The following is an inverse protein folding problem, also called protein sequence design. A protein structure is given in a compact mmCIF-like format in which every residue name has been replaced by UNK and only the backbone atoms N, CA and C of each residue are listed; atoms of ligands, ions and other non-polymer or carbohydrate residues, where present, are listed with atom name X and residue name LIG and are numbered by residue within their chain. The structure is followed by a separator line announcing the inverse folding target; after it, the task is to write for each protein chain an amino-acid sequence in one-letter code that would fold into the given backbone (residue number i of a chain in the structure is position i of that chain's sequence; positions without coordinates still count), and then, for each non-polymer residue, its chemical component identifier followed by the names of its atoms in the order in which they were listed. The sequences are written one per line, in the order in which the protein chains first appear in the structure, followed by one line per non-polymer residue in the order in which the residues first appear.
data_IF_423144483791
#
_entry.id   IF_423144483791
#
_cell.length_a   1.000
_cell.length_b   1.000
_cell.length_c   1.000
_cell.angle_alpha   90.00
_cell.angle_beta   90.00
_cell.angle_gamma   90.00
#
_symmetry.space_group_name_H-M   'P 1'
#
loop_
_entity.id
_entity.type
_entity.pdbx_description
1 polymer ?
#
# COMPACT_ATOMS: atom_id res chain seq x y z
N UNK A 1 -24.18 -0.52 -4.18
CA UNK A 1 -22.97 -1.07 -3.30
C UNK A 1 -22.70 -0.31 -2.29
N UNK A 2 -23.35 -1.65 -0.98
CA UNK A 2 -22.82 -1.15 0.30
C UNK A 2 -22.09 -1.53 0.55
N UNK A 3 -20.50 -0.70 1.43
CA UNK A 3 -19.69 -1.12 2.45
C UNK A 3 -21.42 -1.92 3.44
N UNK A 4 -21.16 -2.35 3.83
CA UNK A 4 -21.85 -3.20 5.36
C UNK A 4 -20.88 -1.85 6.48
N UNK A 5 -21.75 -0.60 6.71
CA UNK A 5 -21.20 -0.14 7.75
C UNK A 5 -20.51 -0.59 9.00
N UNK A 6 -19.62 -0.84 9.02
CA UNK A 6 -19.17 -1.44 10.18
C UNK A 6 -19.53 -0.65 11.15
N UNK A 7 -20.20 -1.24 12.66
CA UNK A 7 -21.14 -0.37 13.09
C UNK A 7 -19.83 0.31 13.93
N UNK A 8 -19.86 1.50 14.18
CA UNK A 8 -18.78 2.24 14.88
C UNK A 8 -17.51 1.55 16.14
N UNK A 9 -18.87 1.21 16.64
CA UNK A 9 -17.78 0.04 17.63
C UNK A 9 -16.74 -1.13 16.94
N UNK A 10 -17.31 -1.95 15.53
CA UNK A 10 -16.03 -2.46 15.03
C UNK A 10 -15.36 -1.71 14.61
N UNK A 11 -15.04 -0.62 13.70
CA UNK A 11 -14.33 0.68 13.20
C UNK A 11 -13.11 1.04 14.67
N UNK A 12 -13.70 0.97 16.03
CA UNK A 12 -12.47 1.03 16.85
C UNK A 12 -12.19 0.00 17.31
N UNK A 13 -12.63 -1.21 17.75
CA UNK A 13 -12.24 -2.49 17.83
C UNK A 13 -10.91 -2.79 17.16
N UNK A 14 -10.83 -2.30 15.56
CA UNK A 14 -10.34 -2.66 14.20
C UNK A 14 -9.24 -1.50 14.54
N UNK A 15 -9.08 -0.23 14.83
CA UNK A 15 -7.80 0.45 15.06
C UNK A 15 -7.03 0.08 15.98
N UNK A 16 -7.51 -0.12 17.56
CA UNK A 16 -7.39 -0.78 18.41
C UNK A 16 -6.28 -2.02 18.43
N UNK A 17 -6.96 -3.36 17.38
CA UNK A 17 -5.90 -3.92 16.81
C UNK A 17 -4.65 -3.28 16.46
N UNK A 18 -4.83 -2.83 15.39
CA UNK A 18 -4.09 -2.13 14.40
C UNK A 18 -2.83 -1.41 15.53
N UNK A 19 -3.14 -0.71 16.18
CA UNK A 19 -2.89 0.11 17.28
C UNK A 19 -1.77 -1.12 18.10
N UNK A 20 -2.39 -1.84 18.46
CA UNK A 20 -1.68 -2.75 19.81
C UNK A 20 -0.54 -3.51 18.71
N UNK A 21 -0.88 -3.73 17.21
CA UNK A 21 0.21 -4.48 16.54
C UNK A 21 1.47 -3.68 16.39
N UNK A 22 1.39 -2.10 15.93
CA UNK A 22 2.23 -1.14 15.93
C UNK A 22 3.00 -1.37 16.66
N UNK A 23 2.64 -1.02 17.66
CA UNK A 23 3.38 -0.76 19.71
C UNK A 23 3.99 -2.18 19.68
N UNK A 24 3.07 -3.13 19.76
CA UNK A 24 4.21 -4.37 19.80
C UNK A 24 4.98 -4.73 19.07
N UNK A 25 5.05 -4.61 17.63
CA UNK A 25 6.07 -5.42 16.37
C UNK A 25 6.99 -4.07 16.40
N UNK A 26 6.60 -2.81 16.45
CA UNK A 26 7.51 -1.54 15.92
C UNK A 26 7.51 -0.98 14.40
N UNK A 27 8.68 -0.65 14.28
CA UNK A 27 9.00 -0.38 12.98
C UNK A 27 9.46 -1.54 11.72
N UNK A 28 8.83 -1.85 10.78
CA UNK A 28 8.86 -3.20 10.02
C UNK A 28 10.71 -3.00 9.70
N UNK A 29 11.10 -3.75 9.55
CA UNK A 29 12.16 -3.95 9.00
C UNK A 29 12.54 -4.26 7.35
N UNK A 30 13.57 -4.04 6.49
CA UNK A 30 13.69 -3.96 5.44
C UNK A 30 12.85 -5.19 4.67
N UNK A 31 13.45 -6.26 5.34
CA UNK A 31 12.64 -7.54 4.69
C UNK A 31 11.33 -7.35 5.15
N UNK A 32 11.10 -7.05 5.84
CA UNK A 32 8.73 -7.24 6.11
C UNK A 32 8.14 -6.20 5.05
N UNK A 33 9.38 -5.23 4.59
CA UNK A 33 8.99 -4.25 4.34
C UNK A 33 8.80 -4.58 2.17
N UNK A 34 9.41 -5.73 1.77
CA UNK A 34 9.75 -6.28 0.79
C UNK A 34 8.84 -7.33 0.51
N UNK A 35 8.66 -7.92 1.72
CA UNK A 35 7.39 -9.17 1.84
C UNK A 35 6.43 -8.70 1.75
N UNK A 36 6.24 -7.32 2.19
CA UNK A 36 4.32 -6.60 1.77
C UNK A 36 4.47 -6.21 0.59
N UNK A 37 5.73 -5.57 -0.04
CA UNK A 37 5.69 -5.35 -0.74
C UNK A 37 5.52 -6.24 -2.74
N UNK A 38 5.82 -7.16 -2.32
CA UNK A 38 5.80 -8.53 -2.86
C UNK A 38 4.64 -9.04 -2.67
N UNK A 39 3.94 -9.38 -1.30
CA UNK A 39 2.67 -9.52 -2.07
C UNK A 39 1.38 -8.89 -2.15
N UNK A 40 1.23 -7.36 -1.76
CA UNK A 40 1.14 -6.59 -2.70
C UNK A 40 1.19 -6.28 -4.37
N UNK A 41 2.12 -6.80 -4.60
CA UNK A 41 1.98 -7.05 -6.04
C UNK A 41 1.71 -8.44 -6.74
N UNK A 42 1.54 -9.53 -5.87
CA UNK A 42 0.93 -10.61 -6.25
C UNK A 42 -0.16 -10.79 -5.99
N UNK A 43 -0.90 -9.74 -4.85
CA UNK A 43 -2.30 -10.05 -5.11
C UNK A 43 -3.11 -8.65 -6.44
N UNK A 44 -2.45 -7.79 -7.06
CA UNK A 44 -2.63 -7.01 -7.87
C UNK A 44 -2.38 -8.24 -9.55
N UNK A 45 -1.49 -8.99 -9.05
CA UNK A 45 -1.08 -9.56 -10.40
C UNK A 45 -2.55 -10.75 -10.72
N UNK A 46 -2.23 -11.39 -9.55
CA UNK A 46 -3.42 -12.73 -9.68
C UNK A 46 -5.24 -11.92 -9.56
N UNK A 47 -5.56 -11.08 -9.10
CA UNK A 47 -6.85 -10.69 -9.20
C UNK A 47 -7.25 -9.28 -10.29
N UNK A 48 -5.95 -8.89 -11.35
CA UNK A 48 -5.82 -7.87 -11.82
C UNK A 48 -7.43 -7.94 -13.21
N UNK A 49 -7.73 -9.41 -13.47
CA UNK A 49 -9.11 -9.19 -14.18
C UNK A 49 -10.51 -9.34 -13.61
N UNK A 50 -10.43 -9.65 -12.03
CA UNK A 50 -11.26 -9.26 -11.09
C UNK A 50 -11.72 -7.61 -10.26
N UNK A 51 -10.21 -7.18 -10.38
CA UNK A 51 -10.45 -6.15 -10.40
C UNK A 51 -10.94 -4.81 -11.40
N UNK A 52 -10.43 -5.34 -12.86
CA UNK A 52 -10.77 -4.64 -13.95
C UNK A 52 -12.26 -5.01 -14.41
N UNK A 53 -12.71 -6.15 -13.78
CA UNK A 53 -14.25 -6.45 -14.03
C UNK A 53 -15.49 -5.46 -12.73
N UNK A 54 -14.77 -5.24 -11.70
CA UNK A 54 -15.64 -4.49 -10.83
C UNK A 54 -15.11 -3.16 -11.03
N UNK A 55 -14.52 -2.45 -11.68
CA UNK A 55 -13.88 -1.13 -12.07
C UNK A 55 -15.19 -0.69 -13.05
N UNK A 56 -15.25 -1.65 -14.26
CA UNK A 56 -16.24 -1.63 -15.55
C UNK A 56 -17.29 -1.28 -14.67
N UNK A 57 -17.89 -2.26 -13.90
CA UNK A 57 -19.23 -2.39 -13.16
C UNK A 57 -19.89 -0.86 -12.29
N UNK A 58 -18.50 -0.27 -11.75
CA UNK A 58 -18.74 0.19 -10.95
C UNK A 58 -18.53 2.25 -11.80
N UNK A 59 -17.85 2.16 -12.59
CA UNK A 59 -17.38 3.37 -13.47
C UNK A 59 -18.45 3.41 -14.86
N UNK A 60 -19.26 2.86 -15.05
CA UNK A 60 -19.70 2.60 -16.25
C UNK A 60 -19.40 2.31 -17.47
N UNK A 61 -18.74 0.89 -17.62
CA UNK A 61 -18.09 0.43 -18.99
C UNK A 61 -16.81 0.82 -18.76
N UNK A 62 -15.90 1.71 -17.82
CA UNK A 62 -14.91 1.86 -18.13
C UNK A 62 -14.08 0.39 -19.17
N UNK A 63 -12.78 1.12 -19.37
CA UNK A 63 -12.24 0.39 -20.84
C UNK A 63 -11.54 -0.80 -19.37
N UNK A 64 -11.03 -1.76 -20.03
CA UNK A 64 -10.39 -3.22 -19.26
C UNK A 64 -9.44 -2.89 -19.56
N UNK A 65 -8.59 -2.32 -21.03
CA UNK A 65 -7.54 -1.98 -21.46
C UNK A 65 -7.00 -0.88 -20.16
N UNK A 66 -7.65 0.00 -20.65
CA UNK A 66 -7.25 1.29 -19.54
C UNK A 66 -7.30 1.12 -18.24
N UNK A 67 -7.70 0.31 -17.56
CA UNK A 67 -8.03 -0.11 -15.90
C UNK A 67 -6.96 -1.04 -15.72
N UNK A 68 -6.66 -1.92 -16.72
CA UNK A 68 -5.33 -2.94 -16.54
C UNK A 68 -3.99 -1.64 -16.71
N UNK A 69 -4.32 -1.05 -17.51
CA UNK A 69 -2.81 -0.08 -18.13
C UNK A 69 -2.33 0.76 -16.28
N UNK A 70 -3.50 1.26 -16.39
CA UNK A 70 -3.45 2.71 -15.08
C UNK A 70 -3.33 2.30 -13.83
N UNK A 71 -4.21 1.13 -13.65
CA UNK A 71 -4.94 0.81 -12.22
C UNK A 71 -4.07 -0.46 -11.94
N UNK A 72 -3.78 -1.52 -12.79
CA UNK A 72 -2.97 -2.73 -12.09
C UNK A 72 -1.31 -2.36 -12.53
N UNK A 73 -1.12 -2.06 -14.05
CA UNK A 73 0.54 -2.45 -14.26
C UNK A 73 0.97 -1.31 -13.32
N UNK A 74 0.36 -0.28 -13.59
CA UNK A 74 0.72 1.21 -12.94
C UNK A 74 1.33 1.16 -11.68
N UNK A 75 0.23 0.61 -10.90
CA UNK A 75 0.70 0.35 -9.17
C UNK A 75 1.01 -0.66 -8.59
N UNK A 76 1.64 -2.20 -9.64
CA UNK A 76 2.92 -2.47 -9.69
C UNK A 76 4.21 -2.31 -10.04
N UNK A 77 3.96 -1.48 -11.46
CA UNK A 77 5.04 -0.39 -11.73
C UNK A 77 5.74 0.39 -10.08
N UNK A 78 5.23 0.91 -9.54
CA UNK A 78 5.27 1.63 -8.51
C UNK A 78 5.68 1.03 -6.99
N UNK A 79 4.89 -0.40 -7.46
CA UNK A 79 5.37 -0.92 -5.71
C UNK A 79 6.78 -1.63 -6.43
N UNK A 80 7.03 -2.25 -7.56
CA UNK A 80 8.40 -2.39 -8.20
C UNK A 80 9.55 -1.68 -8.06
N UNK A 81 9.13 -0.40 -8.22
CA UNK A 81 10.06 0.81 -7.86
C UNK A 81 10.46 1.09 -6.77
N UNK A 82 9.50 1.11 -5.46
CA UNK A 82 9.23 1.00 -4.02
C UNK A 82 10.18 0.07 -3.99
N UNK A 83 10.14 -1.55 -3.87
CA UNK A 83 10.76 -2.58 -3.49
C UNK A 83 12.26 -2.35 -4.04
N UNK A 84 12.56 -2.14 -5.02
CA UNK A 84 14.10 -1.55 -5.53
C UNK A 84 14.30 -0.43 -4.58
N UNK A 85 14.26 0.47 -4.06
CA UNK A 85 14.34 1.52 -3.49
C UNK A 85 14.34 1.58 -2.25
N UNK A 86 13.65 0.54 -1.21
CA UNK A 86 13.26 1.13 -0.37
C UNK A 86 14.74 0.90 1.01
N UNK A 87 15.26 0.12 0.47
CA UNK A 87 16.68 0.15 1.59
C UNK A 87 17.53 1.25 1.25
N UNK A 88 17.37 2.11 0.25
CA UNK A 88 18.00 3.54 0.38
C UNK A 88 17.36 4.43 1.04
N UNK A 89 15.97 4.26 1.09
CA UNK A 89 14.95 5.38 1.06
C UNK A 89 15.04 5.16 2.97
N UNK A 90 15.21 3.67 3.32
CA UNK A 90 15.41 3.87 5.21
C UNK A 90 16.89 4.02 5.97
N UNK A 91 17.94 4.72 5.04
CA UNK A 91 18.94 4.79 5.61
C UNK A 91 18.63 6.32 6.08
N UNK A 92 19.25 6.48 7.70
CA UNK A 92 19.12 7.41 7.97
C UNK A 92 20.05 8.47 7.39
N UNK A 93 19.51 10.06 7.51
CA UNK A 93 20.42 10.82 6.74
C UNK A 93 20.77 12.21 7.94
N UNK A 94 22.44 12.42 7.76
CA UNK A 94 23.24 13.22 8.14
C UNK A 94 22.34 14.52 8.12
N UNK A 95 22.00 15.37 8.94
CA UNK A 95 21.60 16.54 8.65
C UNK A 95 23.07 17.77 9.61
N UNK A 96 23.29 18.65 9.12
CA UNK A 96 24.38 19.46 9.40
C UNK A 96 23.22 20.53 9.79
N UNK A 97 23.89 21.01 10.90
CA UNK A 97 23.34 22.07 11.86
C UNK A 97 23.58 23.02 10.83
N UNK A 98 22.55 24.42 10.99
CA UNK A 98 22.73 25.72 10.57
C UNK A 98 23.33 26.52 11.35
N UNK A 99 25.21 26.81 11.31
CA UNK A 99 25.74 27.84 11.46
C UNK A 99 25.03 29.79 12.05
N UNK A 100 25.12 29.90 12.84
CA UNK A 100 26.09 29.33 14.19
C UNK A 100 25.36 28.91 15.10
N UNK A 101 23.98 28.68 15.11
CA UNK A 101 23.20 27.89 15.91
C UNK A 101 23.10 26.53 15.86
N UNK A 102 24.28 25.93 15.76
CA UNK A 102 24.69 24.26 15.65
C UNK A 102 25.21 24.18 16.96
#
# INVERSE_FOLDING_TARGET
MALDAAPATGMNALLAKQKAAHLRDGIPSLQKRIEWLDKSIDLLATHGDALNDAMAADFGHRSKDQSNLTDIAGSIGALKHAKAHVAKWMKPEKRKVEFPLG
#
